data_IF_646655968454
#
_entry.id   IF_646655968454
#
_cell.length_a   1.000
_cell.length_b   1.000
_cell.length_c   1.000
_cell.angle_alpha   90.00
_cell.angle_beta   90.00
_cell.angle_gamma   90.00
#
_symmetry.space_group_name_H-M   'P 1'
#
loop_
_entity.id
_entity.type
_entity.pdbx_description
1 polymer ?
#
# COMPACT_ATOMS: atom_id res chain seq x y z
N UNK A 1 45.61 19.84 7.75
CA UNK A 1 45.45 21.19 6.97
C UNK A 1 44.57 20.83 6.47
N UNK A 2 42.98 20.61 5.99
CA UNK A 2 41.77 20.57 6.83
C UNK A 2 41.51 19.74 6.98
N UNK A 3 40.82 19.09 7.87
CA UNK A 3 39.56 18.13 8.69
C UNK A 3 38.12 18.84 8.30
N UNK A 4 37.86 17.89 6.81
CA UNK A 4 36.42 17.91 6.33
C UNK A 4 36.15 16.84 5.93
N UNK A 5 36.66 15.70 6.59
CA UNK A 5 35.87 14.81 6.68
C UNK A 5 34.72 14.36 7.57
N UNK A 6 33.27 15.54 6.93
CA UNK A 6 32.21 14.84 7.31
C UNK A 6 31.95 14.12 8.13
N UNK A 7 32.35 13.01 9.53
CA UNK A 7 31.98 11.82 9.60
C UNK A 7 30.65 12.01 10.20
N UNK A 8 29.51 11.71 9.61
CA UNK A 8 28.19 11.60 9.61
C UNK A 8 28.01 11.16 11.49
N UNK A 9 27.26 12.19 12.41
CA UNK A 9 27.08 11.65 13.49
C UNK A 9 25.70 10.93 13.62
N UNK A 10 25.72 9.94 12.72
CA UNK A 10 24.78 8.80 12.73
C UNK A 10 25.78 7.85 13.19
N UNK A 11 25.26 7.43 14.34
CA UNK A 11 26.27 6.40 15.00
C UNK A 11 26.26 4.79 14.15
N UNK A 12 27.43 4.25 13.77
CA UNK A 12 27.62 2.99 12.96
C UNK A 12 26.75 1.67 13.50
N UNK A 13 25.04 2.58 13.33
CA UNK A 13 24.32 0.84 13.40
C UNK A 13 24.83 0.60 12.23
N UNK A 14 25.71 -0.76 12.26
CA UNK A 14 25.56 -1.60 11.13
C UNK A 14 24.75 -2.28 10.73
N UNK A 15 23.92 -1.88 9.63
CA UNK A 15 22.51 -2.50 9.68
C UNK A 15 22.58 -3.83 10.25
N UNK A 16 21.70 -4.30 10.62
CA UNK A 16 21.55 -6.01 11.33
C UNK A 16 21.50 -7.00 10.46
N UNK A 17 21.61 -6.24 8.71
CA UNK A 17 21.40 -7.15 7.50
C UNK A 17 21.95 -6.35 6.30
N UNK A 18 23.70 -6.00 6.67
CA UNK A 18 24.38 -5.62 5.31
C UNK A 18 24.34 -6.31 3.99
N UNK A 19 24.14 -8.50 4.59
CA UNK A 19 24.30 -9.13 3.20
C UNK A 19 22.78 -9.35 2.95
N UNK A 20 22.22 -9.40 3.89
CA UNK A 20 20.30 -9.39 3.18
C UNK A 20 19.22 -8.34 2.71
N UNK A 21 19.78 -7.94 1.67
CA UNK A 21 19.33 -6.54 0.82
C UNK A 21 17.50 -6.81 0.97
N UNK A 22 17.62 -8.25 0.94
CA UNK A 22 15.60 -8.79 0.63
C UNK A 22 15.03 -8.68 1.27
N UNK A 23 15.52 -9.31 2.86
CA UNK A 23 14.61 -9.10 4.25
C UNK A 23 14.70 -7.88 4.53
N UNK A 24 15.59 -6.96 4.44
CA UNK A 24 15.29 -5.52 4.67
C UNK A 24 14.08 -4.95 3.55
N UNK A 25 14.48 -5.41 2.53
CA UNK A 25 13.14 -4.65 1.77
C UNK A 25 12.08 -5.39 2.51
N UNK A 26 11.64 -6.20 2.58
CA UNK A 26 10.46 -7.02 3.30
C UNK A 26 9.71 -6.21 4.44
N UNK A 27 10.59 -5.82 5.38
CA UNK A 27 10.09 -5.31 6.69
C UNK A 27 10.31 -3.92 6.54
N UNK A 28 11.13 -3.18 5.70
CA UNK A 28 10.64 -1.84 5.17
C UNK A 28 9.53 -1.91 4.33
N UNK A 29 8.98 -2.67 3.24
CA UNK A 29 7.76 -2.27 2.77
C UNK A 29 6.51 -2.99 3.57
N UNK A 30 6.51 -3.55 4.47
CA UNK A 30 5.76 -4.21 5.59
C UNK A 30 5.38 -2.97 6.74
N UNK A 31 6.31 -2.37 7.03
CA UNK A 31 6.23 -0.69 7.92
C UNK A 31 5.41 0.71 7.47
N UNK A 32 6.09 0.79 6.27
CA UNK A 32 5.32 1.58 5.35
C UNK A 32 4.07 1.39 4.95
N UNK A 33 3.83 -0.02 4.22
CA UNK A 33 2.35 -0.56 3.82
C UNK A 33 1.44 -0.34 5.08
N UNK A 34 1.62 -0.88 6.09
CA UNK A 34 1.10 -0.10 7.07
C UNK A 34 0.85 0.78 7.18
N UNK A 35 1.79 2.01 7.55
CA UNK A 35 1.78 3.31 7.67
C UNK A 35 0.86 3.83 6.53
N UNK A 36 1.39 3.58 5.49
CA UNK A 36 0.68 4.39 4.12
C UNK A 36 -0.60 3.43 4.14
N UNK A 37 -1.66 3.09 4.67
CA UNK A 37 -2.32 1.95 4.88
C UNK A 37 -3.61 3.13 5.55
N UNK A 38 -2.66 3.12 7.07
CA UNK A 38 -3.36 4.25 7.82
C UNK A 38 -3.66 5.85 7.32
N UNK A 39 -2.61 6.29 6.70
CA UNK A 39 -2.73 7.38 6.42
C UNK A 39 -4.32 7.49 4.99
N UNK A 40 -3.82 6.55 4.38
CA UNK A 40 -4.95 6.81 3.62
C UNK A 40 -6.19 6.55 3.44
N UNK A 41 -6.46 6.24 4.97
CA UNK A 41 -7.97 5.57 5.29
C UNK A 41 -8.35 6.80 6.17
N UNK A 42 -7.81 7.65 6.73
CA UNK A 42 -7.86 9.26 7.17
C UNK A 42 -8.06 9.90 5.80
N UNK A 43 -8.23 9.43 4.41
CA UNK A 43 -7.89 10.55 3.42
C UNK A 43 -6.78 11.51 3.34
N UNK A 44 -5.91 10.88 4.26
CA UNK A 44 -4.83 11.75 3.92
C UNK A 44 -3.71 11.35 2.96
N UNK A 45 -2.56 12.02 2.57
CA UNK A 45 -1.01 11.47 1.74
C UNK A 45 -0.03 11.77 2.24
N UNK A 46 1.03 11.37 1.70
CA UNK A 46 2.17 11.41 2.71
C UNK A 46 2.67 13.00 1.73
N UNK A 47 2.10 13.41 1.04
CA UNK A 47 2.58 14.76 0.18
C UNK A 47 3.18 14.43 -0.93
N UNK A 48 3.63 12.72 -1.63
CA UNK A 48 4.78 12.63 -2.43
C UNK A 48 3.94 12.11 -3.96
N UNK A 49 4.30 11.00 -4.76
CA UNK A 49 3.95 10.63 -5.76
C UNK A 49 2.34 9.98 -5.44
N UNK A 50 1.46 9.57 -4.10
CA UNK A 50 1.03 9.26 -3.56
C UNK A 50 -0.08 10.20 -3.35
N UNK A 51 -0.33 11.72 -3.92
CA UNK A 51 -0.82 12.72 -4.22
C UNK A 51 -1.45 12.19 -5.60
N UNK A 52 -0.65 11.94 -6.72
CA UNK A 52 -1.36 11.77 -8.04
C UNK A 52 -1.79 10.67 -8.15
N UNK A 53 -1.65 9.54 -7.38
CA UNK A 53 -2.12 8.33 -6.96
C UNK A 53 -3.74 8.77 -6.87
N UNK A 54 -3.61 8.84 -5.55
CA UNK A 54 -5.38 9.98 -5.24
C UNK A 54 -5.88 10.89 -6.20
N UNK A 55 -5.23 11.80 -6.47
CA UNK A 55 -5.65 12.74 -8.06
C UNK A 55 -6.69 11.62 -8.59
N UNK A 56 -5.91 10.81 -9.55
CA UNK A 56 -6.74 9.30 -10.26
C UNK A 56 -7.68 8.50 -9.85
N UNK A 57 -7.41 8.06 -8.86
CA UNK A 57 -8.45 7.35 -8.00
C UNK A 57 -9.87 8.47 -7.87
N UNK A 58 -9.83 9.24 -7.56
CA UNK A 58 -10.85 10.16 -8.17
C UNK A 58 -11.68 10.18 -9.18
N UNK A 59 -11.10 10.43 -10.22
CA UNK A 59 -11.29 10.21 -11.57
C UNK A 59 -11.49 8.91 -12.13
N UNK A 60 -10.49 8.05 -12.10
CA UNK A 60 -10.75 6.56 -12.75
C UNK A 60 -11.62 5.74 -12.09
N UNK A 61 -11.83 6.22 -10.57
CA UNK A 61 -12.91 4.74 -10.08
C UNK A 61 -12.06 3.79 -9.53
N UNK A 62 -10.85 3.62 -9.88
CA UNK A 62 -10.09 2.52 -9.36
C UNK A 62 -9.68 2.38 -8.26
N UNK A 63 -9.41 1.43 -7.63
CA UNK A 63 -9.30 1.17 -5.71
C UNK A 63 -7.73 1.57 -5.74
N UNK A 64 -7.16 2.53 -5.04
CA UNK A 64 -6.49 3.35 -4.20
C UNK A 64 -4.99 2.64 -4.85
N UNK A 65 -4.95 1.25 -4.05
CA UNK A 65 -3.67 0.73 -3.93
C UNK A 65 -3.58 0.17 -5.34
N UNK A 66 -3.91 -0.18 -5.82
CA UNK A 66 -3.86 -0.23 -7.40
C UNK A 66 -3.20 0.38 -8.46
N UNK A 67 -3.59 2.05 -8.06
CA UNK A 67 -3.11 3.18 -8.42
C UNK A 67 -1.74 3.66 -7.77
N UNK A 68 -1.34 3.52 -6.66
CA UNK A 68 -0.02 3.54 -6.19
C UNK A 68 0.83 2.45 -6.74
N UNK A 69 0.59 1.51 -7.08
CA UNK A 69 1.27 0.44 -7.43
C UNK A 69 1.20 1.11 -9.55
N UNK A 70 0.54 1.68 -9.77
CA UNK A 70 1.05 1.56 -11.21
C UNK A 70 1.85 3.11 -11.50
N UNK A 71 1.42 3.94 -10.54
CA UNK A 71 2.13 5.04 -10.58
C UNK A 71 3.61 5.18 -10.12
N UNK A 72 4.24 4.33 -8.98
CA UNK A 72 5.22 4.24 -8.55
C UNK A 72 6.10 3.34 -9.81
N UNK A 73 5.58 1.73 -10.16
CA UNK A 73 6.23 1.31 -11.36
C UNK A 73 5.94 2.17 -12.17
N UNK A 74 5.76 2.80 -12.64
CA UNK A 74 6.02 3.73 -13.78
C UNK A 74 7.23 4.72 -13.40
N UNK A 75 7.45 5.12 -12.06
CA UNK A 75 8.99 6.00 -11.39
C UNK A 75 9.63 4.86 -11.61
N UNK A 76 10.04 3.74 -11.42
CA UNK A 76 10.63 2.07 -10.95
C UNK A 76 11.10 1.93 -12.73
N UNK A 77 10.30 1.80 -13.38
CA UNK A 77 10.47 1.46 -14.73
C UNK A 77 11.77 3.06 -15.51
N UNK A 78 10.93 4.22 -15.30
CA UNK A 78 11.96 5.02 -15.99
C UNK A 78 13.16 5.12 -15.09
N UNK A 79 13.67 4.95 -13.89
CA UNK A 79 14.61 4.16 -13.36
C UNK A 79 15.76 3.31 -14.00
N UNK A 80 15.02 2.44 -14.32
CA UNK A 80 15.35 1.20 -15.03
C UNK A 80 16.14 1.65 -16.15
N UNK A 81 15.55 2.31 -17.27
CA UNK A 81 16.06 2.99 -18.37
C UNK A 81 17.25 4.00 -17.81
N UNK A 82 17.21 4.55 -16.80
CA UNK A 82 18.17 5.78 -16.57
C UNK A 82 19.40 4.73 -15.96
N UNK A 83 19.55 4.16 -15.28
CA UNK A 83 20.52 3.28 -14.51
C UNK A 83 21.16 2.03 -15.39
N UNK A 84 20.50 1.16 -16.00
CA UNK A 84 20.70 0.09 -16.91
C UNK A 84 20.82 -1.11 -16.18
N UNK A 85 20.81 -1.43 -14.51
CA UNK A 85 21.11 -2.45 -13.75
C UNK A 85 19.55 -3.19 -13.02
N UNK A 86 19.20 -4.30 -13.92
CA UNK A 86 17.76 -4.47 -13.47
C UNK A 86 17.81 -5.68 -11.81
N UNK A 87 18.45 -4.97 -11.34
CA UNK A 87 18.68 -5.77 -9.21
C UNK A 87 17.93 -4.93 -9.36
N UNK A 88 18.19 -3.42 -8.87
CA UNK A 88 17.66 -2.10 -8.27
C UNK A 88 16.05 -2.01 -8.62
N UNK A 89 15.69 -2.14 -9.89
CA UNK A 89 14.24 -2.38 -10.02
C UNK A 89 13.67 -3.23 -9.52
N UNK A 90 13.87 -4.90 -9.71
CA UNK A 90 13.65 -5.82 -8.88
C UNK A 90 12.73 -5.95 -7.44
N UNK A 91 13.74 -5.17 -6.63
CA UNK A 91 14.13 -4.66 -5.31
C UNK A 91 12.95 -3.85 -5.39
N UNK A 92 12.73 -2.89 -6.11
CA UNK A 92 11.99 -1.82 -5.75
C UNK A 92 10.39 -2.40 -6.53
N UNK A 93 10.42 -3.08 -6.95
CA UNK A 93 9.01 -3.89 -7.40
C UNK A 93 8.21 -4.76 -6.50
N UNK A 94 9.37 -5.58 -5.81
CA UNK A 94 9.09 -6.14 -4.68
C UNK A 94 8.25 -5.44 -3.99
N UNK A 95 9.17 -4.76 -3.18
CA UNK A 95 8.65 -3.66 -2.05
C UNK A 95 7.31 -3.15 -2.23
N UNK A 96 7.06 -2.47 -3.76
CA UNK A 96 5.95 -1.83 -3.71
C UNK A 96 4.94 -3.16 -4.31
N UNK A 97 5.13 -3.89 -4.64
CA UNK A 97 3.83 -5.14 -4.79
C UNK A 97 3.50 -5.61 -2.77
N UNK A 98 4.84 -5.28 -2.20
CA UNK A 98 3.83 -6.23 -0.90
C UNK A 98 3.20 -4.56 -0.32
N UNK A 99 3.80 -3.34 -0.21
CA UNK A 99 3.49 -2.23 0.26
C UNK A 99 1.85 -2.17 0.40
N UNK A 100 1.72 -2.16 -1.30
CA UNK A 100 0.39 -2.33 -2.18
C UNK A 100 -0.61 -3.25 -1.59
N UNK A 101 -0.34 -4.85 -1.07
CA UNK A 101 -0.87 -5.26 -0.56
C UNK A 101 -1.64 -5.31 0.66
N UNK A 102 -0.47 -4.27 1.51
CA UNK A 102 -0.54 -4.39 2.95
C UNK A 102 -1.69 -2.98 2.97
N UNK A 103 -2.00 -1.85 1.92
CA UNK A 103 -2.64 -0.80 2.15
C UNK A 103 -3.87 -1.29 1.41
N UNK A 104 -4.04 -2.58 0.34
CA UNK A 104 -5.27 -3.05 0.30
C UNK A 104 -5.95 -3.75 1.14
N UNK A 105 -5.23 -4.82 2.27
CA UNK A 105 -5.61 -5.17 3.36
C UNK A 105 -5.78 -4.17 4.89
N UNK A 106 -4.91 -2.66 4.80
CA UNK A 106 -5.25 -1.93 5.77
C UNK A 106 -6.78 -0.93 5.36
N UNK A 107 -6.89 -0.70 4.10
CA UNK A 107 -8.19 -0.10 3.70
C UNK A 107 -9.70 -1.11 3.25
N UNK A 108 -9.24 -2.08 2.93
CA UNK A 108 -10.69 -3.09 2.76
C UNK A 108 -10.42 -4.14 4.67
N UNK A 109 -9.37 -4.93 4.75
CA UNK A 109 -9.63 -5.69 5.67
C UNK A 109 -10.42 -5.20 7.39
N UNK A 110 -10.46 -3.81 6.83
CA UNK A 110 -10.86 -3.08 8.05
C UNK A 110 -12.66 -2.96 7.68
N UNK A 111 -13.16 -2.98 6.67
CA UNK A 111 -14.35 -2.98 5.98
C UNK A 111 -15.00 -4.17 5.62
N UNK A 112 -15.30 -4.98 6.35
CA UNK A 112 -15.76 -6.50 6.65
C UNK A 112 -17.69 -5.89 5.77
N UNK A 113 -17.81 -4.18 5.66
CA UNK A 113 -19.31 -4.11 5.31
C UNK A 113 -20.04 -4.37 3.80
N UNK A 114 -19.66 -6.14 3.90
CA UNK A 114 -20.73 -6.75 3.14
C UNK A 114 -22.07 -6.31 2.45
N UNK A 115 -22.28 -5.63 1.40
CA UNK A 115 -23.67 -4.84 1.05
C UNK A 115 -24.38 -5.87 0.15
N UNK A 116 -25.35 -6.41 0.87
CA UNK A 116 -26.01 -7.82 0.03
C UNK A 116 -27.47 -6.67 -0.35
N UNK A 117 -27.67 -6.76 -1.82
CA UNK A 117 -29.15 -6.13 -2.08
C UNK A 117 -30.02 -7.44 -2.85
N UNK A 118 -30.90 -7.37 -1.33
CA UNK A 118 -32.10 -8.43 -1.75
C UNK A 118 -33.25 -8.37 -2.29
N UNK A 119 -33.57 -8.31 -3.42
CA UNK A 119 -34.91 -7.79 -4.59
C UNK A 119 -35.13 -9.13 -4.67
N UNK A 120 -36.78 -9.26 -4.03
CA UNK A 120 -37.79 -10.48 -4.11
C UNK A 120 -39.20 -9.73 -3.95
N UNK A 121 -39.92 -10.53 -4.92
CA UNK A 121 -41.28 -10.42 -4.92
C UNK A 121 -42.18 -10.35 -3.80
N UNK A 122 -41.36 -11.21 -3.18
CA UNK A 122 -42.02 -11.73 -2.22
C UNK A 122 -41.27 -11.09 -0.50
N UNK A 123 -41.38 -10.08 -0.44
CA UNK A 123 -40.83 -9.45 0.71
C UNK A 123 -41.30 -9.79 2.06
N UNK A 124 -43.31 -10.17 1.88
CA UNK A 124 -43.44 -10.55 2.86
C UNK A 124 -43.19 -11.41 3.63
N UNK A 125 -42.81 -12.93 3.07
CA UNK A 125 -42.26 -13.92 3.63
C UNK A 125 -41.28 -14.07 4.14
N UNK A 126 -39.99 -13.13 3.90
CA UNK A 126 -38.53 -13.15 4.01
C UNK A 126 -38.49 -12.16 5.13
N UNK A 127 -39.59 -10.94 5.44
CA UNK A 127 -39.06 -10.24 7.00
C UNK A 127 -39.45 -10.85 7.98
N UNK A 128 -41.13 -11.95 7.90
CA UNK A 128 -41.32 -12.79 8.55
C UNK A 128 -39.83 -13.26 9.56
N UNK A 129 -39.42 -14.27 8.32
CA UNK A 129 -38.47 -15.68 9.09
C UNK A 129 -37.30 -15.22 9.11
N UNK A 130 -36.63 -14.75 7.76
CA UNK A 130 -35.36 -14.40 7.58
C UNK A 130 -34.42 -13.31 7.95
N UNK A 131 -35.36 -12.48 8.54
CA UNK A 131 -34.03 -11.53 9.31
C UNK A 131 -33.58 -11.69 10.93
N UNK A 132 -34.28 -12.32 10.88
CA UNK A 132 -33.47 -13.24 12.68
C UNK A 132 -32.49 -13.69 12.44
N UNK A 133 -31.84 -14.44 11.66
CA UNK A 133 -30.62 -14.70 11.15
C UNK A 133 -29.76 -14.24 10.67
N UNK A 134 -30.03 -13.29 10.46
CA UNK A 134 -28.63 -12.07 9.61
C UNK A 134 -28.71 -11.10 11.14
N UNK A 135 -29.07 -11.39 12.18
CA UNK A 135 -28.59 -10.35 13.22
C UNK A 135 -27.54 -10.73 14.23
N UNK A 136 -27.08 -12.01 14.01
CA UNK A 136 -26.09 -12.86 14.73
C UNK A 136 -24.66 -13.40 14.22
N UNK A 137 -24.88 -12.70 12.78
CA UNK A 137 -22.90 -12.64 12.07
C UNK A 137 -22.51 -11.75 11.76
#
# INVERSE_FOLDING_TARGET
>A
MDSLTFKPCYGETVPWCEDEVLLSCIFGAVLIGVGLGLIFRSNATSGGSDIVAMILSRYTKLPLDQLLIYVDSVIVLLGLVAFGDLKIPLYSWLTIFITGKLIDATLNGANYNKSIFIISEKYEEILGNGFKSLKDV
#
